data_IF_417600822090
#
_entry.id   IF_417600822090
#
_cell.length_a   1.000
_cell.length_b   1.000
_cell.length_c   1.000
_cell.angle_alpha   90.00
_cell.angle_beta   90.00
_cell.angle_gamma   90.00
#
_symmetry.space_group_name_H-M   'P 1'
#
loop_
_entity.id
_entity.type
_entity.pdbx_description
1 polymer ?
#
# COMPACT_ATOMS: atom_id res chain seq x y z
N UNK A 1 4.95 -7.72 -16.24
CA UNK A 1 5.90 -6.77 -15.96
C UNK A 1 5.35 -5.93 -14.52
N UNK A 2 5.51 -6.29 -13.46
CA UNK A 2 5.04 -5.86 -12.11
C UNK A 2 5.51 -3.98 -12.04
N UNK A 3 4.89 -2.88 -12.94
CA UNK A 3 5.66 -1.60 -12.23
C UNK A 3 5.52 -1.73 -10.78
N UNK A 4 7.15 -1.37 -10.53
CA UNK A 4 7.60 -1.22 -9.08
C UNK A 4 6.60 0.04 -8.55
N UNK A 5 6.09 -0.18 -7.30
CA UNK A 5 5.16 1.15 -7.13
C UNK A 5 5.73 2.13 -6.29
N UNK A 6 5.87 3.67 -6.79
CA UNK A 6 6.30 4.70 -6.29
C UNK A 6 6.14 4.69 -4.99
N UNK A 7 7.36 5.34 -4.64
CA UNK A 7 7.45 5.50 -2.83
C UNK A 7 7.00 7.25 -2.46
N UNK A 8 6.29 7.65 -2.22
CA UNK A 8 6.17 9.28 -1.98
C UNK A 8 6.79 9.83 -0.56
N UNK A 9 7.04 8.93 -0.02
CA UNK A 9 7.05 9.20 1.86
C UNK A 9 7.20 8.21 2.39
N UNK A 10 7.95 8.07 3.77
CA UNK A 10 8.52 6.90 4.34
C UNK A 10 7.31 6.44 5.36
N UNK A 11 6.68 7.43 5.66
CA UNK A 11 5.22 7.07 6.46
C UNK A 11 4.06 5.99 5.50
N UNK A 12 4.43 5.92 4.34
CA UNK A 12 3.81 5.00 3.64
C UNK A 12 3.86 3.37 3.60
N UNK A 13 5.38 3.10 4.08
CA UNK A 13 6.01 2.11 4.32
C UNK A 13 5.42 1.65 5.99
N UNK A 14 5.48 2.35 6.61
CA UNK A 14 5.02 2.43 8.04
C UNK A 14 3.88 2.07 8.17
N UNK A 15 2.67 2.49 7.44
CA UNK A 15 1.07 2.30 7.25
C UNK A 15 1.07 1.12 6.71
N UNK A 16 2.06 0.68 5.41
CA UNK A 16 2.01 -0.75 4.80
C UNK A 16 2.23 -1.57 5.95
N UNK A 17 2.98 -1.58 6.56
CA UNK A 17 3.49 -2.34 7.75
C UNK A 17 2.70 -2.52 8.72
N UNK A 18 2.34 -1.70 9.37
CA UNK A 18 0.94 -1.50 10.15
C UNK A 18 -0.47 -2.64 9.73
N UNK A 19 -0.57 -1.91 8.77
CA UNK A 19 -1.58 -2.75 7.64
C UNK A 19 -1.31 -4.36 7.85
N UNK A 20 -0.39 -4.55 7.17
CA UNK A 20 0.34 -6.06 7.12
C UNK A 20 0.40 -6.78 8.96
N UNK A 21 1.01 -6.43 9.83
CA UNK A 21 0.70 -6.84 10.81
C UNK A 21 -0.78 -7.37 11.52
N UNK A 22 -1.69 -6.18 11.43
CA UNK A 22 -3.18 -6.21 11.61
C UNK A 22 -3.66 -7.00 11.18
N UNK A 23 -3.56 -7.01 9.48
CA UNK A 23 -4.58 -7.70 8.76
C UNK A 23 -3.82 -9.07 8.07
N UNK A 24 -2.68 -9.43 7.96
CA UNK A 24 -1.84 -9.96 7.04
C UNK A 24 -2.37 -9.66 5.82
N UNK A 25 -2.67 -10.98 5.02
CA UNK A 25 -3.29 -11.62 3.95
C UNK A 25 -4.26 -10.27 2.89
N UNK A 26 -5.38 -10.11 3.88
CA UNK A 26 -6.42 -8.93 4.34
C UNK A 26 -6.18 -7.19 4.33
N UNK A 27 -4.65 -7.43 4.27
CA UNK A 27 -4.31 -5.97 4.24
C UNK A 27 -4.22 -5.08 3.22
N UNK A 28 -4.61 -5.62 1.87
CA UNK A 28 -4.55 -5.03 0.90
C UNK A 28 -6.01 -4.72 0.33
N UNK A 29 -7.26 -5.27 0.86
CA UNK A 29 -8.45 -4.88 1.14
C UNK A 29 -8.93 -4.24 1.59
N UNK A 30 -8.11 -3.42 3.20
CA UNK A 30 -8.22 -2.59 3.87
C UNK A 30 -7.81 -1.17 3.30
N UNK A 31 -6.27 -1.72 2.82
CA UNK A 31 -5.95 -0.58 2.16
C UNK A 31 -7.10 0.16 1.05
N UNK A 32 -7.77 -0.55 0.03
CA UNK A 32 -8.65 -0.40 -0.71
C UNK A 32 -9.48 0.62 -0.48
N UNK A 33 -10.44 -0.32 0.90
CA UNK A 33 -11.45 0.22 1.43
C UNK A 33 -11.02 1.40 2.26
N UNK A 34 -9.96 2.56 2.75
CA UNK A 34 -9.91 3.29 3.02
C UNK A 34 -9.08 4.35 1.82
N UNK A 35 -8.82 3.77 0.80
CA UNK A 35 -9.00 4.54 -0.65
C UNK A 35 -10.20 4.73 -1.00
N UNK A 36 -11.50 3.97 -1.18
CA UNK A 36 -12.78 4.30 -1.56
C UNK A 36 -13.41 5.58 -0.80
N UNK A 37 -13.37 4.80 0.72
CA UNK A 37 -13.44 6.12 1.52
C UNK A 37 -13.04 7.54 1.53
N UNK A 38 -11.79 7.50 1.71
CA UNK A 38 -11.23 9.24 1.08
C UNK A 38 -11.56 9.59 -0.05
N UNK A 39 -12.17 8.66 -1.74
CA UNK A 39 -12.95 8.87 -3.06
C UNK A 39 -14.04 9.60 -2.41
N UNK A 40 -15.30 9.27 -1.34
CA UNK A 40 -16.37 9.27 -1.23
C UNK A 40 -16.14 10.57 -0.75
N UNK A 41 -15.62 11.09 0.27
CA UNK A 41 -15.02 12.13 0.96
C UNK A 41 -14.83 13.06 0.47
N UNK A 42 -14.33 13.22 -1.13
CA UNK A 42 -13.96 14.15 -1.94
C UNK A 42 -12.61 13.94 -2.19
N UNK A 43 -11.66 13.50 -1.07
CA UNK A 43 -10.09 13.66 -0.36
C UNK A 43 -9.72 12.80 -1.70
N UNK A 44 -9.32 13.62 -3.05
CA UNK A 44 -8.43 12.78 -3.96
C UNK A 44 -6.77 12.44 -3.55
N UNK A 45 -6.04 13.20 -2.97
CA UNK A 45 -4.73 12.66 -2.26
C UNK A 45 -5.04 11.90 -1.55
N UNK A 46 -5.61 12.09 -0.59
CA UNK A 46 -5.75 10.71 0.26
C UNK A 46 -6.33 9.15 -0.49
N UNK A 47 -6.78 9.50 -1.51
CA UNK A 47 -7.14 8.48 -2.78
C UNK A 47 -6.10 8.30 -3.04
N UNK A 48 -4.95 8.91 -3.29
CA UNK A 48 -3.98 8.45 -4.35
C UNK A 48 -3.37 7.74 -3.21
N UNK A 49 -3.09 8.36 -2.18
CA UNK A 49 -1.99 7.95 -1.50
C UNK A 49 -2.10 6.17 -0.74
N UNK A 50 -3.68 6.29 -0.14
CA UNK A 50 -4.07 4.32 -0.24
C UNK A 50 -3.96 3.51 -1.27
N UNK A 51 -3.99 4.22 -2.79
CA UNK A 51 -3.99 3.35 -3.91
C UNK A 51 -2.50 2.89 -3.69
N UNK A 52 -1.30 3.92 -3.64
CA UNK A 52 0.06 3.74 -3.67
C UNK A 52 0.42 2.62 -2.56
N UNK A 53 0.39 2.44 -1.37
CA UNK A 53 -0.11 2.22 -0.47
C UNK A 53 -0.82 0.42 -0.40
N UNK A 54 -1.59 0.28 -1.29
CA UNK A 54 -1.91 -0.92 -1.31
C UNK A 54 -1.06 -1.89 -2.33
N UNK A 55 -0.34 -0.94 -3.47
CA UNK A 55 0.42 -2.10 -4.31
C UNK A 55 1.60 -1.90 -3.89
N UNK A 56 2.12 -1.24 -2.62
CA UNK A 56 3.21 -1.53 -1.83
C UNK A 56 2.64 -2.80 -0.99
N UNK A 57 1.56 -3.07 -0.33
CA UNK A 57 1.39 -4.02 0.90
C UNK A 57 1.84 -4.89 -0.01
N UNK A 58 1.22 -5.54 -1.45
CA UNK A 58 1.48 -6.64 -1.96
C UNK A 58 3.09 -6.71 -2.53
N UNK A 59 3.44 -5.97 -2.44
CA UNK A 59 5.01 -5.82 -2.68
C UNK A 59 5.93 -6.50 -1.04
N UNK A 60 5.31 -5.66 -0.37
CA UNK A 60 6.33 -6.15 0.77
C UNK A 60 5.46 -7.87 1.44
N UNK A 61 4.19 -8.23 1.30
CA UNK A 61 3.86 -9.28 1.30
C UNK A 61 4.02 -10.47 0.65
N UNK A 62 5.42 -9.89 -0.77
CA UNK A 62 5.99 -10.67 -1.02
C UNK A 62 7.12 -11.39 -0.31
N UNK A 63 7.31 -12.98 0.58
CA UNK A 63 8.34 -12.97 1.21
C UNK A 63 9.81 -13.19 0.89
N UNK A 64 10.25 -12.67 -0.26
CA UNK A 64 10.81 -13.01 -1.10
C UNK A 64 11.59 -11.06 -1.56
N UNK A 65 12.98 -10.94 -1.20
CA UNK A 65 12.91 -9.98 -2.30
C UNK A 65 12.51 -9.63 -3.80
N UNK A 66 11.84 -8.80 -4.31
CA UNK A 66 11.63 -8.92 -5.68
C UNK A 66 12.42 -7.92 -6.21
N UNK A 67 13.31 -8.25 -7.52
CA UNK A 67 14.29 -7.45 -8.38
C UNK A 67 15.83 -8.08 -7.30
N UNK A 68 16.57 -6.33 -7.30
CA UNK A 68 18.01 -6.60 -7.54
C UNK A 68 18.40 -6.01 -5.58
N UNK A 69 18.70 -6.65 -4.66
CA UNK A 69 19.29 -6.22 -3.69
C UNK A 69 20.74 -5.75 -3.75
N UNK A 70 21.49 -4.57 -3.58
CA UNK A 70 22.88 -4.10 -3.70
C UNK A 70 23.05 -3.76 -2.63
#
# INVERSE_FOLDING_TARGET
>A
MACMPWLGHRSEVADATTLIAAFGDDAGFEAAARADRSRDLGNHIHFCRWRQIERLIVLMSAGAAIGTVQ
#
